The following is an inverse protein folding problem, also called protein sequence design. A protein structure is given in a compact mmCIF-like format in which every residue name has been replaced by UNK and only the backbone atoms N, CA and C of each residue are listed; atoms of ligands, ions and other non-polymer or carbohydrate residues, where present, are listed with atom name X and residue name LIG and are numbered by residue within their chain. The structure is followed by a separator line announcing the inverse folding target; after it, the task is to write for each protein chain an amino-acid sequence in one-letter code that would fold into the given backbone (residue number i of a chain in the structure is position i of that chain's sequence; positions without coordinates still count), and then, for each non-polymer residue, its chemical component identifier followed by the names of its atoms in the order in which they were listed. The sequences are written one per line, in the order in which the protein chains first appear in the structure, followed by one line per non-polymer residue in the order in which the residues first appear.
data_IF_799777998078
#
_entry.id   IF_799777998078
#
_cell.length_a   1.000
_cell.length_b   1.000
_cell.length_c   1.000
_cell.angle_alpha   90.00
_cell.angle_beta   90.00
_cell.angle_gamma   90.00
#
_symmetry.space_group_name_H-M   'P 1'
#
loop_
_entity.id
_entity.type
_entity.pdbx_description
1 polymer ?
#
# COMPACT_ATOMS: atom_id res chain seq x y z
N UNK A 1 8.45 -1.19 17.56
CA UNK A 1 8.93 -0.95 15.93
C UNK A 1 7.13 -0.40 15.77
N UNK A 2 6.74 0.83 15.35
CA UNK A 2 6.11 1.66 15.11
C UNK A 2 6.11 1.67 13.27
N UNK A 3 4.73 1.76 12.98
CA UNK A 3 4.77 2.56 11.83
C UNK A 3 4.10 3.76 11.56
N UNK A 4 5.10 4.98 11.27
CA UNK A 4 4.76 6.52 11.69
C UNK A 4 3.75 6.83 10.29
N UNK A 5 4.42 6.76 8.94
CA UNK A 5 3.74 7.25 8.10
C UNK A 5 3.88 6.05 6.58
N UNK A 6 3.07 6.31 5.56
CA UNK A 6 2.70 5.50 4.31
C UNK A 6 2.74 6.13 3.26
N UNK A 7 3.07 6.56 2.27
CA UNK A 7 2.87 6.97 0.82
C UNK A 7 2.47 5.68 -0.06
N UNK A 8 1.91 5.56 -0.45
CA UNK A 8 2.17 4.70 -1.75
C UNK A 8 1.54 5.25 -3.08
N UNK A 9 2.14 5.18 -4.10
CA UNK A 9 2.09 5.70 -5.83
C UNK A 9 1.86 4.54 -6.58
N UNK A 10 0.53 4.14 -7.27
CA UNK A 10 0.39 3.18 -8.46
C UNK A 10 0.29 2.06 -7.72
N UNK A 11 0.03 1.93 -7.06
CA UNK A 11 -0.33 0.73 -6.24
C UNK A 11 -1.18 0.33 -5.83
N UNK A 12 -1.57 -1.34 -6.72
CA UNK A 12 -2.60 -2.01 -7.08
C UNK A 12 -4.33 -1.13 -7.56
N UNK A 13 -5.06 -0.45 -6.47
CA UNK A 13 -5.89 0.47 -7.31
C UNK A 13 -6.12 1.76 -5.89
N UNK A 14 -4.60 2.14 -6.12
CA UNK A 14 -4.55 3.41 -5.94
C UNK A 14 -3.25 4.29 -6.42
N UNK A 15 -3.74 5.75 -6.52
CA UNK A 15 -3.04 6.60 -7.83
C UNK A 15 -1.93 7.34 -6.65
N UNK A 16 -2.21 7.65 -5.80
CA UNK A 16 -1.68 8.51 -4.96
C UNK A 16 -2.51 8.19 -3.42
N UNK A 17 -2.08 7.66 -2.39
CA UNK A 17 -2.35 7.49 -0.92
C UNK A 17 -1.71 7.90 0.31
N UNK A 18 -1.75 8.61 1.00
CA UNK A 18 -0.62 8.87 2.25
C UNK A 18 -1.77 9.11 3.31
N UNK A 19 -1.06 8.06 4.58
CA UNK A 19 -1.95 7.41 5.97
C UNK A 19 -0.55 7.79 6.90
N UNK A 20 -0.81 9.00 7.63
CA UNK A 20 -0.26 9.21 8.84
C UNK A 20 -0.98 7.85 10.50
N UNK A 21 -0.43 6.86 10.73
CA UNK A 21 -0.92 6.18 11.63
C UNK A 21 -0.63 6.83 12.89
N UNK A 22 -1.81 6.47 13.79
CA UNK A 22 -2.12 6.58 14.96
C UNK A 22 -1.72 5.13 15.76
N UNK A 23 -2.04 5.39 17.05
CA UNK A 23 -1.92 3.79 18.20
C UNK A 23 -2.66 3.02 17.67
N UNK A 24 -4.20 3.79 17.10
CA UNK A 24 -5.20 2.99 16.56
C UNK A 24 -5.32 3.78 14.89
N UNK A 25 -5.65 2.77 14.15
CA UNK A 25 -6.19 3.56 12.52
C UNK A 25 -6.97 2.82 12.11
N UNK A 26 -7.97 3.13 12.26
CA UNK A 26 -9.16 2.60 11.82
C UNK A 26 -9.51 2.45 10.31
N UNK A 27 -9.25 1.49 9.16
CA UNK A 27 -9.67 2.01 8.33
C UNK A 27 -11.13 1.46 7.47
N UNK A 28 -11.84 2.66 6.84
CA UNK A 28 -13.37 2.13 6.60
C UNK A 28 -13.46 2.24 4.91
N UNK A 29 -14.47 1.75 4.30
CA UNK A 29 -14.80 1.85 3.63
C UNK A 29 -15.24 0.83 2.45
N UNK A 30 -16.20 0.50 1.38
CA UNK A 30 -16.78 -0.24 0.28
C UNK A 30 -16.11 -1.19 0.56
N UNK A 31 -16.52 -2.54 0.04
CA UNK A 31 -15.77 -3.73 -0.46
C UNK A 31 -15.14 -3.60 -1.89
N UNK A 32 -14.12 -3.64 -2.21
CA UNK A 32 -13.38 -3.29 -3.16
C UNK A 32 -12.48 -1.80 -3.13
N UNK A 33 -12.70 -1.30 -2.32
CA UNK A 33 -12.19 0.50 -1.89
C UNK A 33 -10.75 0.67 -1.90
N UNK A 34 -10.07 -0.70 -1.89
CA UNK A 34 -8.81 -0.97 -1.92
C UNK A 34 -8.20 -0.87 -0.19
N UNK A 35 -9.23 -1.22 1.34
CA UNK A 35 -8.66 -1.57 2.38
C UNK A 35 -7.74 -1.86 2.48
N UNK A 36 -7.89 -3.08 2.07
CA UNK A 36 -6.40 -4.54 1.90
C UNK A 36 -5.29 -4.28 1.83
N UNK A 37 -5.15 -3.24 0.34
CA UNK A 37 -4.01 -2.63 0.10
C UNK A 37 -2.83 -1.74 0.70
N UNK A 38 -3.63 -1.33 2.29
CA UNK A 38 -2.53 -0.61 3.06
C UNK A 38 -2.13 -1.57 3.97
N UNK A 39 -2.71 -3.00 4.11
CA UNK A 39 -2.03 -4.00 4.63
C UNK A 39 -0.91 -4.27 3.98
N UNK A 40 -1.12 -4.88 2.32
CA UNK A 40 0.02 -5.37 1.72
C UNK A 40 1.48 -4.74 1.28
N UNK A 41 1.06 -3.13 0.84
CA UNK A 41 2.14 -2.09 0.96
C UNK A 41 3.48 -2.44 1.96
N UNK A 42 3.17 -2.37 3.41
CA UNK A 42 3.99 -2.26 4.01
C UNK A 42 4.98 -3.77 3.90
N UNK A 43 4.25 -5.06 3.38
CA UNK A 43 4.92 -6.28 3.30
C UNK A 43 5.04 -6.85 2.11
N UNK A 44 4.70 -6.02 1.20
CA UNK A 44 5.44 -5.58 -0.08
C UNK A 44 6.48 -4.63 -0.10
N UNK A 45 6.72 -3.64 0.47
CA UNK A 45 8.02 -3.28 0.69
C UNK A 45 9.26 -3.98 1.21
N UNK A 46 8.74 -4.68 2.07
CA UNK A 46 9.58 -5.62 2.82
C UNK A 46 10.03 -6.81 2.20
N UNK A 47 9.24 -7.47 1.91
CA UNK A 47 9.58 -9.23 1.27
C UNK A 47 8.73 -9.38 -0.16
N UNK A 48 8.09 -8.32 -1.06
CA UNK A 48 7.73 -8.52 -1.89
C UNK A 48 6.66 -9.40 -2.44
N UNK A 49 5.59 -9.47 -1.34
CA UNK A 49 4.42 -10.50 -1.24
C UNK A 49 3.02 -9.09 -0.62
N UNK A 50 1.90 -10.25 -0.85
CA UNK A 50 1.15 -9.05 -0.31
C UNK A 50 0.70 -10.26 1.54
N UNK A 51 0.21 -9.16 2.13
CA UNK A 51 -0.24 -9.69 3.51
C UNK A 51 -0.57 -11.16 3.71
N UNK A 52 -1.40 -12.19 2.74
CA UNK A 52 -0.66 -13.34 3.15
C UNK A 52 -0.07 -14.26 2.26
N UNK A 53 0.96 -13.52 1.85
CA UNK A 53 2.52 -14.32 1.82
C UNK A 53 2.35 -14.73 0.21
N UNK A 54 1.52 -14.31 -0.60
CA UNK A 54 1.23 -14.22 -2.05
C UNK A 54 2.51 -13.70 -2.80
N UNK A 55 3.29 -14.09 -3.95
CA UNK A 55 4.15 -13.10 -4.54
C UNK A 55 3.02 -11.91 -5.44
N UNK A 56 3.47 -10.78 -5.01
CA UNK A 56 2.71 -9.33 -5.61
C UNK A 56 3.82 -8.84 -6.74
N UNK A 57 3.45 -8.36 -7.47
CA UNK A 57 4.12 -7.71 -8.85
C UNK A 57 3.02 -6.86 -9.16
N UNK A 58 2.77 -5.11 -8.68
CA UNK A 58 2.39 -4.45 -8.84
C UNK A 58 2.60 -3.66 -9.85
N UNK A 59 1.94 -3.30 -11.06
CA UNK A 59 2.18 -2.20 -12.14
C UNK A 59 0.82 -1.24 -11.95
N UNK A 60 1.76 0.13 -12.50
CA UNK A 60 1.04 1.30 -12.48
C UNK A 60 -0.40 0.96 -13.35
N UNK A 61 -1.72 1.23 -13.44
CA UNK A 61 -2.97 1.25 -14.46
C UNK A 61 -2.33 2.84 -15.09
N UNK A 62 -2.48 2.49 -16.65
CA UNK A 62 -3.04 3.40 -17.52
C UNK A 62 -1.97 4.22 -18.10
N UNK A 63 -0.80 4.30 -17.49
CA UNK A 63 0.60 4.60 -17.76
C UNK A 63 1.73 4.08 -17.96
N UNK A 64 2.10 3.41 -18.98
CA UNK A 64 3.30 2.05 -18.87
C UNK A 64 4.21 2.46 -18.25
N UNK A 65 4.85 3.90 -18.43
CA UNK A 65 5.79 4.35 -17.95
C UNK A 65 5.93 5.16 -16.67
N UNK A 66 5.01 5.16 -15.80
CA UNK A 66 4.84 5.57 -14.77
C UNK A 66 5.51 4.16 -13.60
N UNK A 67 6.21 4.83 -12.38
CA UNK A 67 6.71 3.84 -11.23
C UNK A 67 5.60 3.56 -10.26
N UNK A 68 5.41 2.49 -9.85
CA UNK A 68 5.25 1.79 -8.39
C UNK A 68 5.63 2.16 -7.26
N UNK A 69 5.56 3.03 -6.22
CA UNK A 69 6.19 3.28 -5.16
C UNK A 69 5.18 3.16 -3.72
N UNK A 70 6.43 2.35 -2.91
CA UNK A 70 5.75 2.69 -1.51
C UNK A 70 6.97 3.24 -0.80
N UNK A 71 6.69 4.12 0.18
CA UNK A 71 7.43 5.05 1.15
C UNK A 71 6.61 4.86 2.53
N UNK A 72 7.67 3.74 3.40
CA UNK A 72 7.47 3.73 4.77
C UNK A 72 8.10 4.49 5.41
N UNK A 73 7.56 5.04 6.37
CA UNK A 73 8.53 5.86 7.56
C UNK A 73 8.00 4.80 9.41
N UNK A 74 9.22 4.39 10.02
CA UNK A 74 9.29 3.86 11.03
C UNK A 74 9.42 4.81 12.20
#
# INVERSE_FOLDING_TARGET
MSFDFIKVINFKNHTDLSINFKDITNIEGRNGAGKSTIGDAPTWLLFGTDINGNKLDPKPIGEDDAETTVLLVL
#
